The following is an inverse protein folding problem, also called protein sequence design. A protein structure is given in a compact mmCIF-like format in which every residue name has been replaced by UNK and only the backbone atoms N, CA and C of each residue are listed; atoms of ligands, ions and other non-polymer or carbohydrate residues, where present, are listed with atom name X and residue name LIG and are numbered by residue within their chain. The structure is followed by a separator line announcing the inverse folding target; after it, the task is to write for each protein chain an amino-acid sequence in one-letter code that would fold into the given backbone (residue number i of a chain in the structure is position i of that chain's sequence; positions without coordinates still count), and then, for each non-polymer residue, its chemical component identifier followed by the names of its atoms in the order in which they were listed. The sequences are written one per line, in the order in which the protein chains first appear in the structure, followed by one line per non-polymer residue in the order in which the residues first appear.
data_IF_511376060241
#
_entry.id   IF_511376060241
#
_cell.length_a   1.000
_cell.length_b   1.000
_cell.length_c   1.000
_cell.angle_alpha   90.00
_cell.angle_beta   90.00
_cell.angle_gamma   90.00
#
_symmetry.space_group_name_H-M   'P 1'
#
loop_
_entity.id
_entity.type
_entity.pdbx_description
1 polymer ?
#
# COMPACT_ATOMS: atom_id res chain seq x y z
N UNK A 1 -4.53 -5.24 1.77
CA UNK A 1 -3.20 -4.38 2.73
C UNK A 1 -3.99 -4.26 4.41
N UNK A 2 -3.73 -5.12 5.15
CA UNK A 2 -3.96 -5.03 6.16
C UNK A 2 -2.99 -4.08 6.99
N UNK A 3 -1.44 -3.88 6.73
CA UNK A 3 -0.80 -3.46 6.88
C UNK A 3 -0.86 -2.15 7.91
N UNK A 4 -1.79 -1.12 6.80
CA UNK A 4 -1.93 0.04 7.27
C UNK A 4 -2.85 -0.03 8.17
N UNK A 5 -3.62 -0.42 8.63
CA UNK A 5 -4.24 -0.42 9.67
C UNK A 5 -3.88 -0.29 10.83
N UNK A 6 -2.65 -0.88 10.94
CA UNK A 6 -1.83 -1.53 11.86
C UNK A 6 -0.24 -0.26 11.81
N UNK A 7 -0.68 1.27 11.03
CA UNK A 7 0.45 1.96 11.40
C UNK A 7 1.90 1.96 9.94
N UNK A 8 1.56 0.99 9.13
CA UNK A 8 2.23 0.62 8.12
C UNK A 8 2.17 1.49 7.02
N UNK A 9 3.15 2.24 6.19
CA UNK A 9 2.79 2.78 4.83
C UNK A 9 3.64 2.47 3.85
N UNK A 10 2.57 2.46 2.60
CA UNK A 10 2.90 1.89 1.25
C UNK A 10 4.17 2.83 0.54
N UNK A 11 5.20 2.08 0.06
CA UNK A 11 6.42 2.86 0.04
C UNK A 11 6.62 2.00 -1.77
N UNK A 12 6.45 2.83 -2.53
CA UNK A 12 7.36 2.47 -3.92
C UNK A 12 8.76 1.92 -4.15
N UNK A 13 8.55 0.70 -4.46
CA UNK A 13 9.45 -0.05 -4.76
C UNK A 13 9.94 -0.16 -6.76
N UNK A 14 10.83 0.66 -6.81
CA UNK A 14 11.08 0.76 -8.22
C UNK A 14 11.90 -0.65 -8.30
N UNK A 15 11.87 -1.44 -9.34
CA UNK A 15 12.67 -2.41 -9.33
C UNK A 15 12.80 -2.77 -10.57
N UNK A 16 14.02 -2.68 -11.38
CA UNK A 16 14.98 -2.52 -12.83
C UNK A 16 14.79 -3.36 -14.00
N UNK A 17 13.28 -3.81 -13.86
CA UNK A 17 13.22 -4.92 -14.57
C UNK A 17 11.61 -5.00 -14.98
N UNK A 18 11.30 -5.32 -16.68
CA UNK A 18 10.35 -5.08 -17.19
C UNK A 18 9.41 -5.79 -17.10
N UNK A 19 9.22 -6.39 -16.03
CA UNK A 19 7.91 -7.21 -14.78
C UNK A 19 7.18 -5.91 -13.53
N UNK A 20 7.12 -4.86 -14.44
CA UNK A 20 5.63 -3.99 -13.59
C UNK A 20 4.78 -5.34 -13.52
N UNK A 21 4.49 -6.21 -12.67
CA UNK A 21 3.68 -7.44 -12.62
C UNK A 21 2.30 -5.96 -12.50
N UNK A 22 1.58 -6.77 -13.82
CA UNK A 22 -0.07 -6.28 -13.84
C UNK A 22 -0.52 -7.28 -12.56
N UNK A 23 -0.65 -6.97 -11.80
CA UNK A 23 -0.96 -7.64 -10.60
C UNK A 23 -2.55 -7.63 -11.46
N UNK A 24 -3.50 -8.75 -11.27
CA UNK A 24 -4.44 -9.10 -12.25
C UNK A 24 -5.68 -8.46 -11.53
N UNK A 25 -6.06 -7.76 -10.89
CA UNK A 25 -6.41 -7.14 -9.92
C UNK A 25 -7.72 -5.42 -10.11
N UNK A 26 -7.64 -5.91 -12.04
CA UNK A 26 -8.48 -4.58 -11.95
C UNK A 26 -9.98 -3.93 -10.94
N UNK A 27 -10.37 -5.15 -10.71
CA UNK A 27 -11.07 -4.98 -9.46
C UNK A 27 -10.82 -4.09 -7.92
N UNK A 28 -9.23 -4.28 -7.60
CA UNK A 28 -9.13 -3.65 -6.40
C UNK A 28 -8.55 -2.84 -6.89
N UNK A 29 -8.05 -2.23 -8.06
CA UNK A 29 -7.67 -0.55 -8.31
C UNK A 29 -8.76 0.31 -8.45
N UNK A 30 -10.38 -0.31 -8.34
CA UNK A 30 -11.32 0.65 -8.39
C UNK A 30 -11.88 1.13 -7.24
N UNK A 31 -11.44 0.54 -5.88
CA UNK A 31 -11.79 0.81 -4.81
C UNK A 31 -11.40 2.26 -4.28
N UNK A 32 -12.32 2.74 -3.31
CA UNK A 32 -12.00 4.51 -2.51
C UNK A 32 -10.59 4.43 -1.96
N UNK A 33 -10.24 3.04 -1.79
CA UNK A 33 -9.12 2.43 -0.78
C UNK A 33 -7.76 2.49 -1.41
N UNK A 34 -7.89 1.72 -2.51
CA UNK A 34 -6.91 2.08 -4.01
C UNK A 34 -6.57 3.16 -4.20
N UNK A 35 -7.53 4.07 -4.59
CA UNK A 35 -7.34 5.43 -5.44
C UNK A 35 -6.87 6.41 -4.32
N UNK A 36 -6.90 6.08 -3.23
CA UNK A 36 -7.10 6.71 -1.78
C UNK A 36 -5.26 6.65 -1.68
N UNK A 37 -4.64 5.44 -1.81
CA UNK A 37 -2.67 4.47 -1.83
C UNK A 37 -2.51 5.19 -2.82
N UNK A 38 -3.28 5.32 -4.24
CA UNK A 38 -2.54 5.87 -5.64
C UNK A 38 -2.02 7.09 -4.90
N UNK A 39 -3.32 7.81 -4.93
CA UNK A 39 -2.84 9.01 -4.93
C UNK A 39 -1.93 9.92 -3.87
N UNK A 40 -2.34 9.03 -2.97
CA UNK A 40 -1.09 9.14 -1.14
C UNK A 40 0.33 8.83 -1.48
N UNK A 41 0.28 7.65 -1.87
CA UNK A 41 2.30 7.39 -2.10
C UNK A 41 2.33 6.56 -3.10
N UNK A 42 1.71 6.51 -4.80
CA UNK A 42 2.20 6.44 -5.47
C UNK A 42 3.31 6.99 -6.26
N UNK A 43 3.21 7.62 -5.63
CA UNK A 43 4.86 8.36 -6.19
C UNK A 43 5.86 8.63 -4.94
N UNK A 44 5.77 8.03 -3.58
CA UNK A 44 6.47 8.49 -2.51
C UNK A 44 7.60 7.45 -2.30
N UNK A 45 8.92 7.63 -2.31
CA UNK A 45 9.43 6.40 -2.81
C UNK A 45 10.25 6.47 -1.37
N UNK A 46 10.87 4.84 -1.36
CA UNK A 46 11.51 5.18 0.14
C UNK A 46 12.56 6.21 1.26
N UNK A 47 12.93 6.80 0.13
CA UNK A 47 13.89 8.13 0.25
C UNK A 47 12.97 9.23 1.26
N UNK A 48 12.05 9.45 -0.08
CA UNK A 48 11.26 10.46 0.45
C UNK A 48 10.63 9.97 1.62
N UNK A 49 9.97 8.98 1.99
CA UNK A 49 9.05 8.54 3.34
C UNK A 49 10.24 8.61 4.33
N UNK A 50 11.36 8.25 4.22
CA UNK A 50 12.61 8.45 5.60
C UNK A 50 13.09 10.12 5.84
N UNK A 51 12.94 10.91 4.69
CA UNK A 51 13.05 12.37 4.94
C UNK A 51 12.04 12.70 5.77
N UNK A 52 10.65 12.54 5.13
CA UNK A 52 9.29 12.77 5.84
C UNK A 52 9.36 12.77 7.09
N UNK A 53 9.24 11.24 7.74
CA UNK A 53 9.71 11.12 8.93
C UNK A 53 10.36 11.91 10.03
N UNK A 54 11.65 11.74 9.11
CA UNK A 54 12.53 12.78 9.94
C UNK A 54 12.69 14.57 10.07
N UNK A 55 12.01 14.69 9.10
CA UNK A 55 11.75 16.19 8.65
C UNK A 55 10.47 17.13 9.02
N UNK A 56 9.45 16.70 9.11
CA UNK A 56 8.05 16.70 9.02
C UNK A 56 7.66 16.00 10.11
N UNK A 57 7.35 15.61 11.50
CA UNK A 57 7.33 14.03 11.79
C UNK A 57 5.72 14.71 12.40
N UNK A 58 5.46 15.50 12.12
CA UNK A 58 3.84 15.93 12.66
C UNK A 58 2.90 15.79 11.21
N UNK A 59 3.41 15.86 10.44
CA UNK A 59 2.73 15.97 9.11
C UNK A 59 3.04 14.13 8.64
N UNK A 60 3.96 13.45 9.05
CA UNK A 60 3.90 11.88 8.99
C UNK A 60 2.97 10.89 9.79
N UNK A 61 3.12 11.76 11.02
CA UNK A 61 1.98 11.49 12.14
C UNK A 61 0.56 11.27 11.91
N UNK A 62 0.15 12.12 11.20
CA UNK A 62 -1.16 12.80 10.59
C UNK A 62 -1.20 11.83 9.41
N UNK A 63 -0.63 11.94 8.50
CA UNK A 63 -0.91 11.10 7.33
C UNK A 63 -1.03 9.13 7.61
N UNK A 64 -0.01 8.75 8.72
CA UNK A 64 -0.06 7.60 9.28
C UNK A 64 -2.08 6.91 10.13
N UNK A 65 -2.11 8.59 10.55
CA UNK A 65 -3.41 8.28 11.11
C UNK A 65 -4.79 8.19 10.49
N UNK A 66 -4.15 8.81 9.27
CA UNK A 66 -5.29 9.04 8.42
C UNK A 66 -4.99 7.83 7.26
N UNK A 67 -4.43 7.35 6.86
CA UNK A 67 -4.17 5.81 6.44
C UNK A 67 -4.78 4.36 7.56
N UNK A 68 -4.36 5.01 8.54
CA UNK A 68 -4.89 4.05 9.64
C UNK A 68 -6.50 3.95 10.17
N UNK A 69 -7.22 5.28 9.39
CA UNK A 69 -8.83 5.05 10.05
C UNK A 69 -9.12 4.83 8.94
N UNK A 70 -8.74 4.97 7.43
CA UNK A 70 -9.09 4.42 6.14
C UNK A 70 -8.78 3.08 5.98
N UNK A 71 -7.88 2.03 6.60
CA UNK A 71 -7.62 1.11 6.95
C UNK A 71 -8.52 0.01 7.49
N UNK A 72 -9.50 0.74 7.89
CA UNK A 72 -10.83 -0.11 8.75
C UNK A 72 -11.83 -0.30 7.51
N UNK A 73 -11.86 1.04 6.69
CA UNK A 73 -13.15 0.54 5.25
C UNK A 73 -12.59 -0.78 4.68
N UNK A 74 -11.94 -1.85 4.83
CA UNK A 74 -11.72 -3.00 3.95
C UNK A 74 -12.48 -3.97 4.49
N UNK A 75 -13.81 -3.68 3.96
CA UNK A 75 -14.50 -4.67 3.68
C UNK A 75 -13.84 -6.05 2.88
N UNK A 76 -13.67 -7.31 2.93
CA UNK A 76 -13.13 -8.59 2.79
C UNK A 76 -12.84 -8.87 1.51
N UNK A 77 -13.08 -8.06 0.01
CA UNK A 77 -13.07 -8.22 -1.13
C UNK A 77 -12.04 -8.80 -1.55
N UNK A 78 -11.01 -8.59 -1.12
CA UNK A 78 -9.69 -8.96 -1.43
C UNK A 78 -8.97 -10.05 -1.01
N UNK A 79 -9.40 -10.58 0.14
CA UNK A 79 -9.29 -11.71 0.75
C UNK A 79 -8.19 -13.24 -0.08
N UNK A 80 -8.83 -13.35 -1.16
CA UNK A 80 -8.93 -14.37 -2.53
C UNK A 80 -7.55 -13.78 -3.03
N UNK A 81 -7.84 -12.66 -3.48
CA UNK A 81 -6.28 -12.35 -4.07
C UNK A 81 -4.86 -12.65 -3.58
N UNK A 82 -5.04 -12.03 -2.70
CA UNK A 82 -4.08 -12.02 -1.59
C UNK A 82 -3.58 -13.53 -0.98
N UNK A 83 -4.42 -14.29 -0.87
CA UNK A 83 -4.60 -15.77 -0.60
C UNK A 83 -3.91 -16.29 -1.40
N UNK A 84 -4.04 -16.32 -2.63
CA UNK A 84 -3.67 -17.02 -3.98
C UNK A 84 -1.92 -16.30 -4.07
N UNK A 85 -2.10 -14.95 -4.05
CA UNK A 85 -0.63 -14.73 -4.09
C UNK A 85 0.11 -15.01 -3.67
N UNK A 86 0.09 -15.53 -2.12
CA UNK A 86 0.74 -15.95 -1.16
C UNK A 86 1.14 -17.11 -1.07
N UNK A 87 0.07 -17.89 -1.12
CA UNK A 87 0.47 -19.67 -1.54
C UNK A 87 0.88 -19.67 -2.53
N UNK A 88 1.33 -19.42 -3.85
CA UNK A 88 2.19 -19.05 -4.64
C UNK A 88 3.37 -18.78 -4.53
N UNK A 89 3.73 -18.26 -3.56
CA UNK A 89 5.28 -18.11 -2.87
C UNK A 89 5.79 -19.32 -2.15
N UNK A 90 4.78 -19.37 -1.36
CA UNK A 90 5.36 -20.73 -0.43
C UNK A 90 5.37 -22.41 -0.88
N UNK A 91 4.53 -22.46 -2.21
CA UNK A 91 5.10 -23.41 -2.86
C UNK A 91 6.50 -23.64 -4.25
N UNK A 92 6.70 -22.21 -3.60
CA UNK A 92 8.51 -22.72 -4.30
C UNK A 92 9.63 -22.98 -2.94
#
# INVERSE_FOLDING_TARGET
MKAMKYGSVPVQLNFSSDESRESKGHECRNTVMSQYIISTYGDLSLSQALDDFKNDPSHWDRQIKDGMARGSSWDAKCYSLHWEAYSSITKL
#
